data_IF_032760789003
#
_entry.id   IF_032760789003
#
_cell.length_a   1.000
_cell.length_b   1.000
_cell.length_c   1.000
_cell.angle_alpha   90.00
_cell.angle_beta   90.00
_cell.angle_gamma   90.00
#
_symmetry.space_group_name_H-M   'P 1'
#
loop_
_entity.id
_entity.type
_entity.pdbx_description
1 polymer ?
#
# COMPACT_ATOMS: atom_id res chain seq x y z
N UNK A 1 1.73 0.23 17.11
CA UNK A 1 2.13 -1.26 17.86
C UNK A 1 1.80 -2.23 16.84
N UNK A 2 2.69 -2.31 15.95
CA UNK A 2 2.63 -3.75 14.79
C UNK A 2 2.87 -5.23 15.47
N UNK A 3 1.93 -6.17 15.31
CA UNK A 3 1.71 -7.26 15.75
C UNK A 3 1.17 -8.66 15.16
N UNK A 4 1.31 -9.98 14.67
CA UNK A 4 0.56 -10.57 14.13
C UNK A 4 0.69 -11.88 14.68
N UNK A 5 -0.79 -12.40 15.12
CA UNK A 5 -0.58 -13.31 15.65
C UNK A 5 -1.30 -14.80 14.71
N UNK A 6 -0.74 -16.14 15.17
CA UNK A 6 -1.15 -16.90 14.35
C UNK A 6 -2.53 -17.50 15.25
N UNK A 7 -3.48 -17.64 14.68
CA UNK A 7 -4.47 -18.12 15.13
C UNK A 7 -4.87 -19.82 14.66
N UNK A 8 -5.10 -20.27 13.78
CA UNK A 8 -5.16 -21.37 13.27
C UNK A 8 -4.61 -21.43 11.85
N UNK A 9 -4.17 -23.26 11.86
CA UNK A 9 -3.67 -23.49 10.85
C UNK A 9 -3.97 -24.61 10.06
N UNK A 10 -4.02 -24.97 8.50
CA UNK A 10 -4.23 -26.28 8.04
C UNK A 10 -2.93 -26.65 6.82
N UNK A 11 -2.37 -27.38 7.06
CA UNK A 11 -1.40 -27.43 6.49
C UNK A 11 -0.57 -26.21 5.86
N UNK A 12 -0.26 -25.67 4.82
CA UNK A 12 0.55 -24.50 4.89
C UNK A 12 0.10 -23.14 5.06
N UNK A 13 -1.77 -23.11 5.29
CA UNK A 13 -2.71 -22.19 5.22
C UNK A 13 -2.29 -22.04 7.17
N UNK A 14 -3.14 -20.37 6.38
CA UNK A 14 -2.74 -19.92 8.20
C UNK A 14 -3.82 -18.91 8.39
N UNK A 15 -4.65 -18.97 9.60
CA UNK A 15 -5.61 -17.94 9.69
C UNK A 15 -4.97 -16.80 10.78
N UNK A 16 -4.76 -15.65 11.11
CA UNK A 16 -3.63 -15.11 11.53
C UNK A 16 -4.55 -13.35 11.29
N UNK A 17 -4.56 -12.80 12.71
CA UNK A 17 -4.61 -11.42 13.28
C UNK A 17 -3.49 -10.59 12.99
N UNK A 18 -3.95 -9.82 12.29
CA UNK A 18 -2.45 -8.31 12.10
C UNK A 18 -2.99 -7.22 12.75
N UNK A 19 -2.48 -6.66 13.68
CA UNK A 19 -2.96 -5.23 14.06
C UNK A 19 -1.74 -4.31 13.70
N UNK A 20 -2.41 -3.42 13.14
CA UNK A 20 -1.62 -1.72 12.61
C UNK A 20 -2.09 -0.75 13.24
N UNK A 21 -1.52 0.09 13.30
CA UNK A 21 -2.19 1.58 14.23
C UNK A 21 -3.52 1.95 14.03
N UNK A 22 -3.98 1.33 12.83
CA UNK A 22 -5.66 2.33 12.64
C UNK A 22 -6.67 1.01 12.71
N UNK A 23 -6.40 0.08 12.77
CA UNK A 23 -6.96 -1.54 13.54
C UNK A 23 -6.15 -2.86 13.32
N UNK A 24 -7.43 -4.18 13.22
CA UNK A 24 -6.70 -5.02 12.89
C UNK A 24 -7.78 -5.77 11.36
N UNK A 25 -6.96 -6.90 10.88
CA UNK A 25 -7.16 -7.08 9.68
C UNK A 25 -7.05 -8.71 10.21
N UNK A 26 -7.97 -9.73 10.11
CA UNK A 26 -7.78 -11.58 9.77
C UNK A 26 -7.36 -11.36 8.49
N UNK A 27 -6.55 -12.67 8.91
CA UNK A 27 -5.65 -12.80 7.14
C UNK A 27 -6.41 -14.45 7.11
N UNK A 28 -6.26 -15.11 5.97
CA UNK A 28 -5.99 -14.55 4.71
C UNK A 28 -6.57 -13.20 4.48
N UNK A 29 -6.49 -12.05 4.13
CA UNK A 29 -6.80 -10.63 3.35
C UNK A 29 -7.11 -10.41 2.02
N UNK A 30 -7.96 -9.87 1.61
CA UNK A 30 -8.18 -9.19 0.61
C UNK A 30 -7.98 -7.71 0.31
N UNK A 31 -6.75 -6.98 0.18
CA UNK A 31 -6.76 -5.78 0.04
C UNK A 31 -7.10 -4.99 -1.06
N UNK A 32 -8.33 -4.40 -1.52
CA UNK A 32 -9.01 -3.95 -2.60
C UNK A 32 -8.07 -2.49 -3.09
N UNK A 33 -7.35 -2.42 -4.39
CA UNK A 33 -6.27 -0.73 -4.56
C UNK A 33 -7.34 0.20 -4.85
N UNK A 34 -6.82 1.26 -4.11
CA UNK A 34 -7.57 2.79 -3.94
C UNK A 34 -6.77 3.19 -4.71
N UNK A 35 -6.90 4.00 -6.19
CA UNK A 35 -6.47 5.10 -6.60
C UNK A 35 -6.58 6.47 -5.62
N UNK A 36 -5.14 7.09 -5.57
CA UNK A 36 -5.08 8.37 -4.34
C UNK A 36 -5.73 9.58 -4.79
N UNK A 37 -6.19 9.72 -5.69
CA UNK A 37 -6.58 10.66 -6.34
C UNK A 37 -8.33 10.44 -6.42
N UNK A 38 -9.30 11.02 -5.52
CA UNK A 38 -10.62 10.76 -5.58
C UNK A 38 -11.03 10.48 -6.47
N UNK A 39 -11.18 11.53 -7.30
CA UNK A 39 -11.66 12.06 -9.34
C UNK A 39 -11.48 10.78 -9.77
N UNK A 40 -11.04 9.80 -9.32
CA UNK A 40 -10.78 8.69 -10.47
C UNK A 40 -11.59 7.71 -9.53
N UNK A 41 -12.24 7.62 -8.60
CA UNK A 41 -12.77 6.68 -7.69
C UNK A 41 -14.26 6.69 -7.62
N UNK A 42 -14.77 5.65 -8.20
CA UNK A 42 -15.74 5.37 -8.65
C UNK A 42 -17.21 5.23 -7.52
N UNK A 43 -16.62 4.84 -6.53
CA UNK A 43 -16.87 5.01 -5.31
C UNK A 43 -15.65 5.17 -4.18
N UNK A 44 -15.99 5.88 -3.18
CA UNK A 44 -15.41 6.57 -2.20
C UNK A 44 -14.99 5.08 -1.15
N UNK A 45 -13.73 5.02 -0.54
CA UNK A 45 -13.39 4.07 0.44
C UNK A 45 -14.04 3.78 1.90
N UNK A 46 -14.85 4.94 2.19
CA UNK A 46 -15.29 4.97 3.25
C UNK A 46 -16.81 4.13 2.76
N UNK A 47 -17.33 4.04 2.04
CA UNK A 47 -18.60 4.15 1.09
C UNK A 47 -18.19 2.22 1.23
N UNK A 48 -17.02 1.79 0.51
CA UNK A 48 -16.72 0.51 0.13
C UNK A 48 -16.44 -0.12 1.36
N UNK A 49 -16.14 0.08 2.82
CA UNK A 49 -15.78 -0.36 3.88
C UNK A 49 -17.06 -0.75 4.32
N UNK A 50 -18.07 0.44 4.05
CA UNK A 50 -19.65 -0.02 4.91
C UNK A 50 -20.22 -0.61 4.21
N UNK A 51 -20.38 -0.88 2.85
CA UNK A 51 -21.01 -1.87 1.85
C UNK A 51 -20.37 -3.39 1.87
N UNK A 52 -19.17 -3.10 1.78
CA UNK A 52 -18.38 -4.61 1.49
C UNK A 52 -17.42 -5.16 3.08
N UNK A 53 -17.33 -4.22 3.83
CA UNK A 53 -16.72 -4.71 5.08
C UNK A 53 -15.18 -4.13 4.91
N UNK A 54 -14.86 -3.58 4.11
CA UNK A 54 -13.05 -3.68 3.67
C UNK A 54 -12.65 -3.67 4.77
N UNK A 55 -11.82 -4.43 5.59
CA UNK A 55 -10.85 -4.23 6.44
C UNK A 55 -9.64 -3.73 6.34
N UNK A 56 -9.09 -3.59 5.18
CA UNK A 56 -7.94 -2.28 4.81
C UNK A 56 -7.91 -2.25 3.55
N UNK A 57 -7.06 -1.30 2.94
CA UNK A 57 -6.91 -1.11 1.71
C UNK A 57 -5.22 -1.00 1.28
N UNK A 58 -5.15 -1.00 -0.17
CA UNK A 58 -3.59 -0.33 -0.60
C UNK A 58 -4.47 0.80 -1.42
N UNK A 59 -3.10 1.62 -1.80
CA UNK A 59 -2.47 2.46 -2.57
C UNK A 59 -1.14 2.94 -2.88
N UNK A 60 -1.18 3.88 -4.21
CA UNK A 60 0.18 3.88 -4.57
C UNK A 60 0.91 5.22 -3.59
N UNK A 61 1.78 5.53 -3.11
CA UNK A 61 2.53 6.41 -2.62
C UNK A 61 3.95 7.20 -3.00
N UNK A 62 3.56 6.32 -4.53
CA UNK A 62 4.46 6.95 -5.86
C UNK A 62 3.52 7.81 -6.46
N UNK A 63 2.73 7.53 -6.49
CA UNK A 63 1.20 8.50 -8.09
C UNK A 63 1.21 9.38 -6.39
N UNK A 64 0.75 9.07 -5.14
CA UNK A 64 0.77 10.57 -4.05
C UNK A 64 2.14 11.13 -4.34
N UNK A 65 3.15 10.79 -3.92
CA UNK A 65 4.26 11.71 -4.39
C UNK A 65 4.52 12.86 -5.57
N UNK A 66 4.59 11.87 -6.35
CA UNK A 66 4.51 12.53 -8.38
C UNK A 66 3.55 13.90 -8.18
N UNK A 67 2.28 13.57 -7.73
CA UNK A 67 1.62 14.42 -8.46
C UNK A 67 1.15 15.64 -7.05
N UNK A 68 1.61 17.06 -7.46
CA UNK A 68 2.04 17.94 -6.49
C UNK A 68 0.44 17.82 -5.60
N UNK A 69 -0.36 18.64 -6.10
CA UNK A 69 -1.43 18.52 -5.59
C UNK A 69 -2.37 17.57 -4.51
N UNK A 70 -1.93 16.40 -4.49
CA UNK A 70 -2.03 15.10 -3.97
C UNK A 70 -1.12 14.77 -2.53
N UNK A 71 0.20 15.12 -2.87
CA UNK A 71 1.69 15.17 -2.43
C UNK A 71 0.96 16.14 -1.10
N UNK A 72 0.99 17.38 -1.21
CA UNK A 72 0.54 18.42 -0.38
C UNK A 72 -0.72 18.05 0.80
N UNK A 73 -1.75 17.34 0.29
CA UNK A 73 -2.73 17.15 0.95
C UNK A 73 -2.60 15.62 1.59
N UNK A 74 -1.50 15.01 1.79
CA UNK A 74 -1.36 13.51 2.37
C UNK A 74 0.05 13.83 2.76
N UNK A 75 0.42 15.12 2.71
CA UNK A 75 1.72 15.52 3.58
C UNK A 75 1.24 16.35 4.86
N UNK A 76 -0.52 17.19 4.62
CA UNK A 76 -1.25 17.83 5.66
C UNK A 76 -2.09 16.71 6.21
N UNK A 77 -2.78 15.82 5.88
CA UNK A 77 -3.97 15.55 6.33
C UNK A 77 -3.57 13.61 6.34
N UNK A 78 -2.52 13.43 5.99
CA UNK A 78 -2.09 11.10 6.16
C UNK A 78 -2.79 11.01 4.65
N UNK A 79 -2.10 9.90 4.48
CA UNK A 79 -2.94 9.45 3.62
C UNK A 79 -4.55 8.34 3.37
N UNK A 80 -4.55 8.31 5.16
CA UNK A 80 -6.56 8.34 5.11
C UNK A 80 -7.22 9.43 5.22
N UNK A 81 -6.35 10.58 5.35
CA UNK A 81 -7.31 11.56 4.87
C UNK A 81 -7.08 12.18 3.61
N UNK A 82 -6.29 11.59 2.57
CA UNK A 82 -6.22 11.89 0.90
C UNK A 82 -7.47 10.54 0.38
N UNK A 83 -7.42 9.85 1.02
CA UNK A 83 -8.16 8.56 0.73
C UNK A 83 -9.87 8.58 0.93
N UNK A 84 -9.71 9.10 2.32
CA UNK A 84 -10.93 9.03 2.97
C UNK A 84 -10.95 7.58 3.62
N UNK A 85 -10.01 6.92 4.20
CA UNK A 85 -10.18 5.29 4.56
C UNK A 85 -9.71 5.97 6.36
N UNK A 86 -10.54 5.22 7.11
CA UNK A 86 -10.42 5.16 8.84
C UNK A 86 -10.01 3.74 8.82
N UNK A 87 -9.40 3.23 8.38
CA UNK A 87 -8.98 1.65 8.66
C UNK A 87 -7.51 1.75 8.15
N UNK A 88 -6.31 0.46 8.50
CA UNK A 88 -5.10 0.39 7.61
C UNK A 88 -4.94 0.40 6.36
N UNK A 89 -4.18 1.16 6.33
CA UNK A 89 -3.82 1.57 4.23
C UNK A 89 -2.38 0.99 4.26
N UNK A 90 -2.16 0.06 3.36
CA UNK A 90 -0.86 -0.38 2.07
C UNK A 90 -0.61 0.76 1.60
N UNK A 91 0.92 1.01 1.55
CA UNK A 91 1.16 1.68 0.25
C UNK A 91 2.05 0.98 -0.35
N UNK A 92 2.03 1.13 -1.90
CA UNK A 92 3.39 0.50 -2.78
C UNK A 92 4.11 1.99 -3.39
N UNK A 93 5.09 1.33 -3.23
CA UNK A 93 6.64 2.23 -3.46
C UNK A 93 6.65 2.66 -4.90
N UNK A 94 5.80 2.01 -5.76
CA UNK A 94 6.18 2.20 -7.43
C UNK A 94 6.66 1.45 -8.27
N UNK A 95 7.01 0.37 -7.66
CA UNK A 95 8.02 -0.92 -8.23
C UNK A 95 7.38 -1.16 -10.01
N UNK A 96 5.96 -1.21 -9.60
CA UNK A 96 5.10 -1.44 -10.81
C UNK A 96 5.23 -0.37 -11.73
N UNK A 97 5.60 0.84 -11.52
CA UNK A 97 5.39 2.38 -12.49
C UNK A 97 7.21 2.00 -12.79
N UNK A 98 7.68 1.22 -12.32
CA UNK A 98 9.19 1.27 -13.16
C UNK A 98 8.97 0.17 -13.32
N UNK A 99 8.72 -0.82 -13.33
CA UNK A 99 8.28 -1.88 -15.03
C UNK A 99 7.77 -1.32 -15.61
N UNK A 100 6.38 -0.72 -15.83
CA UNK A 100 5.47 -0.34 -16.88
C UNK A 100 6.05 1.14 -17.81
N UNK A 101 6.89 1.75 -17.19
CA UNK A 101 7.59 2.97 -17.43
C UNK A 101 9.23 3.02 -17.82
N UNK A 102 9.77 2.03 -17.27
CA UNK A 102 11.65 1.66 -16.90
C UNK A 102 12.26 2.78 -16.05
N UNK A 103 11.64 3.57 -15.44
CA UNK A 103 12.42 4.20 -14.12
C UNK A 103 10.61 5.21 -13.41
N UNK A 104 11.63 5.15 -12.12
CA UNK A 104 10.73 5.80 -11.08
C UNK A 104 12.01 7.08 -11.17
N UNK A 105 11.32 8.50 -10.43
CA UNK A 105 12.36 9.46 -10.58
C UNK A 105 12.52 9.47 -9.03
N UNK A 106 11.97 9.01 -7.83
CA UNK A 106 12.28 8.67 -6.37
C UNK A 106 13.06 7.75 -6.31
N UNK A 107 14.12 7.76 -5.00
CA UNK A 107 15.14 6.69 -4.33
C UNK A 107 14.39 5.89 -3.19
N UNK A 108 14.88 5.09 -3.22
CA UNK A 108 14.25 3.56 -1.82
C UNK A 108 13.99 4.73 -0.70
N UNK A 109 14.97 5.76 -0.42
CA UNK A 109 15.44 5.91 1.01
C UNK A 109 14.18 7.09 0.90
N UNK A 110 13.62 7.68 -0.37
CA UNK A 110 12.82 8.98 -0.68
C UNK A 110 11.48 8.47 -0.35
N UNK A 111 11.26 7.56 -0.94
CA UNK A 111 9.75 7.12 -1.07
C UNK A 111 9.48 5.89 0.31
N UNK A 112 10.46 5.75 0.98
CA UNK A 112 10.07 5.05 2.47
C UNK A 112 9.87 6.42 3.22
N UNK A 113 10.31 7.38 3.00
CA UNK A 113 10.11 8.89 4.04
C UNK A 113 8.78 9.32 3.68
N UNK A 114 8.56 9.44 2.42
CA UNK A 114 7.37 10.20 2.53
C UNK A 114 6.04 8.95 2.50
N UNK A 115 6.08 7.79 2.71
CA UNK A 115 5.45 7.19 3.57
C UNK A 115 5.39 6.85 5.06
N UNK A 116 6.31 6.92 5.65
CA UNK A 116 6.20 7.48 6.48
C UNK A 116 5.57 8.84 7.25
N UNK A 117 6.17 9.90 6.30
CA UNK A 117 5.61 11.19 6.76
C UNK A 117 4.40 11.30 6.32
N UNK A 118 3.26 10.70 5.40
CA UNK A 118 2.19 10.67 5.56
C UNK A 118 0.93 9.48 6.09
N UNK A 119 1.89 8.75 7.16
CA UNK A 119 1.62 7.83 7.81
C UNK A 119 0.79 6.16 7.15
N UNK A 120 1.67 5.64 6.42
CA UNK A 120 0.87 4.94 6.22
C UNK A 120 1.24 3.88 7.36
N UNK A 121 0.33 2.69 7.43
CA UNK A 121 0.25 1.58 8.15
C UNK A 121 1.17 0.37 7.65
N UNK A 122 1.31 0.01 6.42
CA UNK A 122 2.16 -0.77 6.03
C UNK A 122 3.06 -0.02 4.90
N UNK A 123 4.16 -0.16 4.73
CA UNK A 123 4.98 0.78 3.69
C UNK A 123 5.92 -0.29 3.14
N UNK A 124 6.10 -0.64 1.68
CA UNK A 124 6.39 -1.31 0.98
C UNK A 124 7.94 -0.47 0.40
N UNK A 125 9.40 -1.28 -0.08
CA UNK A 125 10.51 -0.75 0.17
C UNK A 125 9.95 -1.21 -1.63
N UNK A 126 10.91 0.02 -2.19
CA UNK A 126 11.38 -0.20 -3.65
C UNK A 126 12.09 -0.83 -3.71
N UNK A 127 11.57 -2.02 -4.37
CA UNK A 127 12.09 -3.24 -5.26
C UNK A 127 12.61 -3.66 -6.31
N UNK A 128 13.55 -4.29 -7.21
CA UNK A 128 13.41 -4.49 -8.42
C UNK A 128 12.70 -5.86 -9.32
N UNK A 129 11.79 -5.13 -9.78
CA UNK A 129 10.94 -5.86 -10.48
C UNK A 129 11.98 -7.05 -11.11
N UNK A 130 11.85 -8.08 -11.20
CA UNK A 130 12.39 -9.31 -11.98
C UNK A 130 11.34 -9.84 -12.36
N UNK A 131 11.50 -10.13 -13.95
CA UNK A 131 10.55 -11.28 -14.92
C UNK A 131 10.67 -12.35 -15.60
N UNK A 132 9.90 -13.00 -15.29
CA UNK A 132 9.71 -14.48 -15.63
C UNK A 132 10.81 -15.09 -16.21
N UNK A 133 11.40 -14.06 -17.17
CA UNK A 133 12.21 -14.95 -18.63
C UNK A 133 13.75 -14.09 -18.11
N UNK A 134 13.82 -13.19 -16.82
CA UNK A 134 15.17 -12.73 -16.73
C UNK A 134 16.00 -13.56 -16.91
N UNK A 135 17.43 -13.42 -17.16
CA UNK A 135 18.53 -14.49 -16.99
C UNK A 135 18.94 -14.56 -15.33
N UNK A 136 19.19 -15.53 -15.01
CA UNK A 136 20.15 -16.40 -13.97
C UNK A 136 20.99 -14.98 -13.19
N UNK A 137 22.29 -14.86 -14.50
CA UNK A 137 22.64 -13.58 -14.13
C UNK A 137 22.60 -12.51 -13.54
N UNK A 138 21.33 -11.80 -13.98
CA UNK A 138 20.74 -10.46 -14.02
C UNK A 138 20.06 -10.82 -12.64
N UNK A 139 19.71 -11.85 -12.60
CA UNK A 139 18.46 -11.83 -11.48
C UNK A 139 19.22 -11.96 -10.40
N UNK A 140 20.06 -12.74 -10.34
CA UNK A 140 21.18 -12.51 -8.75
C UNK A 140 21.48 -11.97 -8.25
N UNK A 141 21.71 -10.68 -8.85
CA UNK A 141 21.96 -9.17 -7.75
C UNK A 141 21.53 -8.06 -7.79
#
# INVERSE_FOLDING_TARGET
MVDFELLERDGLARLGRFTTPHGTIETPALLPVVHPDPARQPMPPREMRRVLGLGAVITSSYITWRTPPLRAIAERAGIHGLIGFDGPVMTDSGAFQQHAYGSVEVGPDEILAFQETIGSDIATVLDRFTEPETPHDESAA
#
